data_IF_130073760956
#
_entry.id   IF_130073760956
#
_cell.length_a   1.000
_cell.length_b   1.000
_cell.length_c   1.000
_cell.angle_alpha   90.00
_cell.angle_beta   90.00
_cell.angle_gamma   90.00
#
_symmetry.space_group_name_H-M   'P 1'
#
loop_
_entity.id
_entity.type
_entity.pdbx_description
1 polymer ?
#
# COMPACT_ATOMS: atom_id res chain seq x y z
N UNK A 1 8.52 -26.76 14.59
CA UNK A 1 6.80 -26.48 14.51
C UNK A 1 6.50 -25.80 13.22
N UNK A 2 5.75 -26.72 12.49
CA UNK A 2 5.01 -25.90 11.65
C UNK A 2 3.77 -25.31 11.83
N UNK A 3 4.03 -23.89 11.83
CA UNK A 3 2.98 -22.69 12.09
C UNK A 3 2.03 -22.66 11.12
N UNK A 4 1.21 -23.00 11.37
CA UNK A 4 -0.57 -23.09 10.73
C UNK A 4 -0.82 -21.71 10.38
N UNK A 5 -0.61 -21.21 9.05
CA UNK A 5 -0.95 -19.86 8.86
C UNK A 5 -2.38 -19.93 9.29
N UNK A 6 -3.17 -18.71 9.67
CA UNK A 6 -3.80 -18.55 10.13
C UNK A 6 -4.89 -18.64 8.73
N UNK A 7 -6.40 -18.61 9.03
CA UNK A 7 -7.53 -18.57 8.06
C UNK A 7 -8.66 -17.44 8.24
N UNK A 8 -8.75 -17.04 7.68
CA UNK A 8 -10.08 -16.34 7.07
C UNK A 8 -10.80 -16.58 6.19
N UNK A 9 -12.36 -16.76 6.66
CA UNK A 9 -13.57 -17.03 5.50
C UNK A 9 -13.34 -15.69 4.29
N UNK A 10 -13.36 -16.09 3.53
CA UNK A 10 -13.53 -15.51 2.54
C UNK A 10 -14.60 -14.10 2.27
N UNK A 11 -15.35 -13.83 3.63
CA UNK A 11 -16.78 -12.96 3.94
C UNK A 11 -15.51 -11.87 5.08
N UNK A 12 -14.87 -12.60 6.02
CA UNK A 12 -14.12 -12.16 6.94
C UNK A 12 -13.05 -11.40 6.18
N UNK A 13 -12.14 -11.81 5.58
CA UNK A 13 -11.46 -10.78 4.33
C UNK A 13 -11.55 -9.81 3.59
N UNK A 14 -12.78 -10.33 2.94
CA UNK A 14 -13.66 -9.57 2.24
C UNK A 14 -14.26 -7.92 3.32
N UNK A 15 -15.25 -8.13 4.14
CA UNK A 15 -15.15 -7.18 5.03
C UNK A 15 -14.08 -6.81 5.66
N UNK A 16 -12.74 -7.04 5.80
CA UNK A 16 -11.78 -6.01 6.37
C UNK A 16 -11.40 -5.51 5.64
N UNK A 17 -11.07 -5.75 4.45
CA UNK A 17 -10.42 -4.97 3.49
C UNK A 17 -11.64 -3.63 2.71
N UNK A 18 -12.84 -3.80 2.61
CA UNK A 18 -13.88 -2.76 2.50
C UNK A 18 -13.77 -2.18 3.77
N UNK A 19 -13.60 -2.35 5.25
CA UNK A 19 -13.40 -1.25 6.16
C UNK A 19 -12.25 -0.75 5.97
N UNK A 20 -11.04 -1.02 5.47
CA UNK A 20 -9.92 0.23 4.81
C UNK A 20 -9.71 0.43 3.69
N UNK A 21 -10.48 -0.01 2.70
CA UNK A 21 -10.87 1.23 1.51
C UNK A 21 -11.74 2.32 2.09
N UNK A 22 -12.79 2.06 2.71
CA UNK A 22 -13.75 2.94 3.15
C UNK A 22 -13.22 4.03 4.06
N UNK A 23 -11.87 3.44 5.39
CA UNK A 23 -11.31 4.44 6.36
C UNK A 23 -10.32 5.29 5.41
N UNK A 24 -9.60 4.84 4.18
CA UNK A 24 -8.51 5.92 3.39
C UNK A 24 -9.32 6.53 2.57
N UNK A 25 -10.66 6.09 2.13
CA UNK A 25 -11.09 6.99 1.36
C UNK A 25 -12.08 8.17 2.37
N UNK A 26 -12.67 8.40 3.45
CA UNK A 26 -13.54 8.52 4.23
C UNK A 26 -13.27 10.37 4.65
N UNK A 27 -11.74 10.42 4.72
CA UNK A 27 -10.90 11.83 4.86
C UNK A 27 -11.46 12.41 3.62
N UNK A 28 -11.02 12.46 2.50
CA UNK A 28 -11.00 12.96 1.36
C UNK A 28 -12.35 13.24 0.59
N UNK A 29 -13.29 12.48 0.82
CA UNK A 29 -14.52 12.10 0.33
C UNK A 29 -15.48 13.33 1.83
N UNK A 30 -15.04 13.31 3.04
CA UNK A 30 -15.63 14.25 4.41
C UNK A 30 -14.95 15.56 3.81
N UNK A 31 -13.63 16.03 2.98
CA UNK A 31 -13.42 16.93 3.01
C UNK A 31 -13.91 17.67 1.94
N UNK A 32 -14.57 17.06 1.07
CA UNK A 32 -15.53 17.48 -0.14
C UNK A 32 -17.18 18.12 0.11
N UNK A 33 -17.66 16.99 1.30
CA UNK A 33 -18.69 17.54 1.72
C UNK A 33 -18.69 18.85 2.32
N UNK A 34 -17.53 19.05 3.27
CA UNK A 34 -17.19 20.53 3.89
C UNK A 34 -17.13 21.89 3.17
N UNK A 35 -16.08 21.38 1.99
CA UNK A 35 -16.09 22.59 0.50
C UNK A 35 -17.40 22.53 0.34
N UNK A 36 -18.21 21.78 0.02
CA UNK A 36 -19.52 22.33 -0.74
C UNK A 36 -20.63 22.85 0.91
N UNK A 37 -20.40 22.68 1.93
CA UNK A 37 -20.99 23.05 2.61
C UNK A 37 -20.85 25.18 2.70
N UNK A 38 -19.36 25.11 2.81
CA UNK A 38 -19.01 26.68 2.83
C UNK A 38 -19.36 27.48 0.97
N UNK A 39 -19.24 26.52 0.25
CA UNK A 39 -19.89 26.91 -1.19
C UNK A 39 -21.05 27.34 -0.98
N UNK A 40 -21.83 26.93 -0.40
CA UNK A 40 -23.39 27.11 -0.42
C UNK A 40 -23.84 28.02 0.81
N UNK A 41 -22.89 28.63 1.97
CA UNK A 41 -23.20 29.35 2.62
C UNK A 41 -22.96 30.66 1.97
N UNK A 42 -23.68 31.75 1.61
CA UNK A 42 -23.66 33.15 0.94
C UNK A 42 -23.03 34.13 1.65
N UNK A 43 -23.29 33.77 3.35
CA UNK A 43 -22.59 34.33 4.26
C UNK A 43 -21.32 34.96 4.15
N UNK A 44 -20.51 33.32 4.01
CA UNK A 44 -18.95 33.02 3.66
C UNK A 44 -18.30 33.40 2.74
N UNK A 45 -18.61 34.01 1.62
CA UNK A 45 -18.04 34.51 0.12
C UNK A 45 -16.64 34.49 0.49
N UNK A 46 -15.75 35.01 1.40
CA UNK A 46 -14.50 35.05 1.39
C UNK A 46 -13.84 33.81 1.23
N UNK A 47 -14.32 32.78 1.86
CA UNK A 47 -13.91 31.22 2.11
C UNK A 47 -14.03 30.58 0.27
N UNK A 48 -14.31 31.23 -0.52
CA UNK A 48 -15.27 30.57 -1.78
C UNK A 48 -14.12 29.83 -2.59
N UNK A 49 -12.58 31.06 -2.68
CA UNK A 49 -11.32 30.49 -3.15
C UNK A 49 -11.01 28.84 -2.33
N UNK A 50 -10.65 29.21 -1.36
CA UNK A 50 -10.25 28.10 -0.27
C UNK A 50 -10.72 26.75 -0.14
N UNK A 51 -12.19 27.13 -0.37
CA UNK A 51 -13.38 25.61 -0.67
C UNK A 51 -13.27 24.72 -1.77
N UNK A 52 -13.11 25.87 -3.10
CA UNK A 52 -12.53 25.63 -4.39
C UNK A 52 -10.94 24.58 -4.83
N UNK A 53 -9.87 25.45 -3.78
CA UNK A 53 -8.77 24.55 -3.49
C UNK A 53 -8.76 23.45 -2.69
N UNK A 54 -9.92 23.38 -2.07
CA UNK A 54 -9.99 21.96 -1.11
C UNK A 54 -10.58 21.09 -2.24
N UNK A 55 -12.14 21.34 -2.18
CA UNK A 55 -12.46 20.47 -3.82
C UNK A 55 -11.66 19.89 -4.75
N UNK A 56 -10.64 20.75 -5.30
CA UNK A 56 -9.75 20.07 -6.16
C UNK A 56 -8.33 19.19 -5.50
N UNK A 57 -8.10 19.30 -4.24
CA UNK A 57 -7.29 18.62 -3.84
C UNK A 57 -7.55 17.68 -3.31
N UNK A 58 -8.76 17.44 -2.40
CA UNK A 58 -9.66 16.01 -2.12
C UNK A 58 -9.97 15.43 -3.19
N UNK A 59 -10.56 16.07 -4.32
CA UNK A 59 -10.81 15.06 -5.32
C UNK A 59 -9.65 14.39 -6.27
N UNK A 60 -8.42 15.01 -6.09
CA UNK A 60 -7.51 14.56 -6.48
C UNK A 60 -6.74 13.29 -5.95
N UNK A 61 -6.84 13.72 -4.46
CA UNK A 61 -6.53 12.67 -3.53
C UNK A 61 -7.46 11.48 -3.66
N UNK A 62 -8.89 11.04 -3.62
CA UNK A 62 -9.20 10.47 -3.68
C UNK A 62 -9.54 9.84 -4.96
N UNK A 63 -9.10 10.39 -6.04
CA UNK A 63 -9.17 9.52 -7.37
C UNK A 63 -7.71 8.56 -7.31
N UNK A 64 -6.49 9.26 -6.62
CA UNK A 64 -4.99 8.38 -6.74
C UNK A 64 -5.18 7.38 -5.24
N UNK A 65 -5.92 7.59 -4.46
CA UNK A 65 -6.40 6.00 -3.52
C UNK A 65 -6.68 5.44 -4.16
N UNK A 66 -8.19 5.45 -5.12
CA UNK A 66 -9.00 4.30 -5.62
C UNK A 66 -8.43 4.03 -6.77
N UNK A 67 -7.19 4.46 -7.63
CA UNK A 67 -6.10 4.39 -8.52
C UNK A 67 -5.32 2.62 -8.50
N UNK A 68 -4.94 3.21 -7.20
CA UNK A 68 -3.73 2.66 -6.46
C UNK A 68 -4.56 1.48 -5.38
N UNK A 69 -5.75 1.26 -5.13
CA UNK A 69 -6.08 0.45 -4.26
C UNK A 69 -7.00 -0.92 -5.31
N UNK A 70 -7.52 0.08 -6.11
CA UNK A 70 -8.05 -0.91 -7.35
C UNK A 70 -6.61 -2.07 -7.63
N UNK A 71 -5.44 -1.91 -8.12
CA UNK A 71 -4.46 -2.22 -8.26
C UNK A 71 -3.80 -3.14 -6.70
N UNK A 72 -3.51 -2.22 -5.96
CA UNK A 72 -3.24 -2.83 -5.09
C UNK A 72 -3.81 -4.51 -4.31
N UNK A 73 -5.52 -4.04 -4.43
CA UNK A 73 -6.48 -4.87 -3.70
C UNK A 73 -7.21 -6.06 -5.16
N UNK A 74 -6.43 -5.75 -6.73
CA UNK A 74 -6.62 -6.86 -6.64
C UNK A 74 -8.02 -6.71 -8.06
N UNK A 75 -8.59 -5.39 -7.66
CA UNK A 75 -9.68 -5.45 -8.88
C UNK A 75 -10.13 -4.96 -10.17
N UNK A 76 -8.74 -4.90 -10.92
CA UNK A 76 -8.22 -4.64 -11.99
C UNK A 76 -8.74 -6.20 -12.41
N UNK A 77 -9.28 -7.07 -12.37
CA UNK A 77 -9.95 -8.51 -12.60
C UNK A 77 -8.38 -9.59 -12.65
N UNK A 78 -8.72 -10.74 -12.58
CA UNK A 78 -7.38 -12.17 -12.26
C UNK A 78 -7.03 -12.22 -13.39
N UNK A 79 -7.23 -11.92 -15.13
CA UNK A 79 -5.69 -11.97 -15.82
C UNK A 79 -4.53 -11.56 -16.00
N UNK A 80 -3.66 -12.46 -16.37
CA UNK A 80 -2.32 -12.05 -16.46
C UNK A 80 -1.76 -10.88 -16.94
N UNK A 81 -0.66 -10.18 -16.71
CA UNK A 81 -0.78 -9.43 -17.22
C UNK A 81 0.66 -8.47 -16.92
N UNK A 82 1.02 -7.53 -17.72
CA UNK A 82 2.40 -6.85 -17.53
C UNK A 82 2.21 -5.64 -16.97
N UNK A 83 2.35 -4.87 -16.18
CA UNK A 83 2.28 -3.24 -15.83
C UNK A 83 3.51 -2.45 -16.08
N UNK A 84 3.52 -1.42 -16.83
CA UNK A 84 4.40 -0.82 -17.01
C UNK A 84 5.21 0.12 -15.74
N UNK A 85 6.39 -0.03 -15.70
CA UNK A 85 7.20 0.33 -14.37
C UNK A 85 6.62 1.99 -13.70
N UNK A 86 6.72 3.08 -15.18
CA UNK A 86 6.06 3.68 -14.84
C UNK A 86 4.58 3.92 -14.30
N UNK A 87 3.71 3.36 -15.12
CA UNK A 87 2.82 3.38 -14.33
C UNK A 87 2.40 2.95 -12.69
N UNK A 88 3.03 1.83 -12.93
CA UNK A 88 3.56 1.63 -10.93
C UNK A 88 3.88 2.63 -10.38
N UNK A 89 5.06 3.76 -10.87
CA UNK A 89 5.72 4.90 -10.26
C UNK A 89 4.70 5.74 -9.56
N UNK A 90 3.93 5.84 -10.99
CA UNK A 90 2.68 7.02 -11.07
C UNK A 90 1.77 6.87 -10.39
N UNK A 91 1.52 5.66 -10.07
CA UNK A 91 0.31 5.49 -9.10
C UNK A 91 0.72 5.85 -7.39
N UNK A 92 2.23 5.08 -7.30
CA UNK A 92 2.83 5.34 -5.97
C UNK A 92 2.99 6.97 -5.22
N UNK A 93 3.92 7.87 -6.62
CA UNK A 93 3.51 9.15 -6.12
C UNK A 93 2.31 9.71 -6.14
N UNK A 94 1.63 9.13 -7.26
CA UNK A 94 0.27 10.16 -6.76
C UNK A 94 -0.52 10.12 -5.39
N UNK A 95 -0.40 8.97 -5.10
CA UNK A 95 -1.08 8.39 -3.49
C UNK A 95 -0.33 8.96 -2.28
N UNK A 96 1.21 9.38 -2.76
CA UNK A 96 1.81 9.79 -1.52
C UNK A 96 2.63 11.05 -1.44
N UNK A 97 2.27 11.92 -2.54
CA UNK A 97 2.35 13.47 -2.72
C UNK A 97 2.30 14.26 -1.75
N UNK A 98 1.45 13.92 -0.93
CA UNK A 98 1.48 14.99 0.10
C UNK A 98 1.99 14.59 1.59
N UNK A 99 2.82 12.50 1.35
CA UNK A 99 3.28 12.01 2.38
C UNK A 99 4.50 13.17 2.74
N UNK A 100 5.27 12.66 3.82
CA UNK A 100 6.17 13.16 4.39
C UNK A 100 7.79 12.40 4.01
N UNK A 101 7.24 10.97 3.41
CA UNK A 101 8.30 10.10 3.04
C UNK A 101 8.79 10.64 1.34
N UNK A 102 10.24 11.05 1.17
CA UNK A 102 10.51 10.84 -0.28
C UNK A 102 10.39 9.46 -0.51
N UNK A 103 10.98 9.10 -1.97
CA UNK A 103 10.85 8.15 -2.92
C UNK A 103 12.11 8.27 -3.98
N UNK A 104 12.50 7.06 -3.35
CA UNK A 104 13.62 6.80 -4.32
C UNK A 104 13.66 5.15 -5.38
N UNK A 105 13.84 5.42 -6.59
CA UNK A 105 13.48 4.24 -7.19
C UNK A 105 14.59 3.27 -8.01
N UNK A 106 15.42 2.33 -7.21
CA UNK A 106 16.20 1.79 -8.76
C UNK A 106 15.19 0.38 -8.90
N UNK A 107 14.52 0.51 -10.44
CA UNK A 107 14.29 -0.34 -11.04
C UNK A 107 14.96 -1.05 -12.34
N UNK A 108 14.81 -2.38 -12.68
CA UNK A 108 15.36 -2.68 -13.66
C UNK A 108 14.31 -3.53 -14.17
N UNK A 109 14.20 -2.96 -16.02
CA UNK A 109 13.70 -3.58 -16.57
C UNK A 109 11.91 -2.35 -16.84
N UNK A 110 11.45 -2.79 -17.96
CA UNK A 110 10.28 -1.61 -18.08
C UNK A 110 8.63 -2.03 -17.65
N UNK A 111 8.28 -3.34 -17.10
CA UNK A 111 7.26 -3.50 -16.66
C UNK A 111 7.79 -4.40 -15.54
N UNK A 112 6.15 -4.92 -14.79
CA UNK A 112 6.25 -6.19 -13.75
C UNK A 112 5.16 -6.51 -13.97
N UNK A 113 5.09 -8.28 -13.64
CA UNK A 113 4.12 -8.92 -13.69
C UNK A 113 3.18 -8.34 -12.62
N UNK A 114 1.67 -8.39 -12.62
CA UNK A 114 0.79 -8.04 -12.46
C UNK A 114 0.71 -8.23 -11.10
N UNK A 115 1.20 -9.50 -10.41
CA UNK A 115 1.11 -10.23 -9.30
C UNK A 115 2.07 -9.34 -8.28
N UNK A 116 3.36 -9.35 -9.23
CA UNK A 116 4.59 -8.40 -8.47
C UNK A 116 3.66 -6.76 -8.41
N UNK A 117 3.69 -6.47 -9.12
CA UNK A 117 3.12 -4.37 -9.34
C UNK A 117 2.03 -5.06 -7.69
N UNK A 118 1.11 -6.10 -7.45
CA UNK A 118 0.41 -5.99 -6.07
C UNK A 118 0.99 -5.95 -5.21
N UNK A 119 1.73 -6.80 -5.02
CA UNK A 119 2.17 -7.19 -4.23
C UNK A 119 3.72 -6.26 -3.89
N UNK A 120 4.17 -5.15 -4.70
CA UNK A 120 4.97 -4.09 -4.40
C UNK A 120 4.24 -2.92 -3.88
N UNK A 121 2.80 -2.83 -4.17
CA UNK A 121 1.99 -1.74 -4.23
C UNK A 121 1.50 -1.94 -1.99
N UNK A 122 1.13 -3.27 -2.01
CA UNK A 122 0.95 -3.51 -0.73
C UNK A 122 2.04 -3.75 -0.07
N UNK A 123 3.21 -3.89 -0.30
CA UNK A 123 4.82 -3.48 0.07
C UNK A 123 4.81 -2.25 0.73
N UNK A 124 4.91 -1.18 -0.27
CA UNK A 124 4.65 0.42 -0.17
C UNK A 124 3.77 0.59 1.18
N UNK A 125 2.61 0.17 1.36
CA UNK A 125 1.71 0.83 2.23
C UNK A 125 2.43 0.44 3.60
N UNK A 126 2.99 -0.40 3.75
CA UNK A 126 3.68 -0.73 4.74
C UNK A 126 5.29 -0.02 5.01
N UNK A 127 5.81 0.03 4.03
CA UNK A 127 6.99 0.62 4.24
C UNK A 127 6.69 2.25 4.75
N UNK A 128 5.54 2.80 4.15
CA UNK A 128 5.20 3.92 4.78
C UNK A 128 4.81 3.84 5.58
N UNK A 129 3.72 3.29 6.25
CA UNK A 129 3.98 3.08 7.75
C UNK A 129 4.57 2.77 8.77
N UNK A 130 6.43 2.43 8.47
CA UNK A 130 7.02 2.23 9.06
C UNK A 130 7.93 3.81 9.51
N UNK A 131 7.92 4.52 8.73
CA UNK A 131 8.35 5.97 8.81
C UNK A 131 7.32 6.97 9.18
N UNK A 132 6.79 6.68 10.08
CA UNK A 132 5.33 7.73 10.62
C UNK A 132 6.17 9.56 10.90
N UNK A 133 7.01 9.83 10.72
CA UNK A 133 7.74 11.29 11.08
C UNK A 133 8.23 11.35 9.48
N UNK A 134 8.08 10.76 8.21
CA UNK A 134 8.78 10.63 7.20
C UNK A 134 10.46 10.49 7.23
N UNK A 135 10.84 10.59 6.18
CA UNK A 135 11.99 10.02 5.79
C UNK A 135 12.37 9.86 4.53
N UNK A 136 13.20 8.37 3.74
CA UNK A 136 13.39 8.12 2.53
C UNK A 136 12.60 6.63 2.63
N UNK A 137 12.34 6.26 1.61
CA UNK A 137 11.73 4.89 1.15
C UNK A 137 12.43 4.39 -0.01
N UNK A 138 13.83 3.64 0.02
CA UNK A 138 14.17 3.41 -1.22
C UNK A 138 13.64 1.88 -1.64
N UNK A 139 12.98 2.22 -3.11
CA UNK A 139 12.59 1.16 -3.80
C UNK A 139 13.09 0.51 -4.79
N UNK A 140 13.90 -0.97 -4.42
CA UNK A 140 14.65 -1.97 -5.03
C UNK A 140 13.73 -3.07 -6.26
N UNK A 141 13.46 -3.36 -7.19
CA UNK A 141 12.95 -4.09 -7.96
C UNK A 141 13.95 -4.79 -9.12
N UNK A 142 14.29 -5.67 -8.79
CA UNK A 142 15.14 -6.88 -9.80
C UNK A 142 14.58 -7.65 -10.03
N UNK A 143 14.39 -8.39 -11.14
CA UNK A 143 14.17 -9.64 -12.03
C UNK A 143 14.99 -10.18 -12.98
N UNK A 144 15.53 -11.38 -12.27
CA UNK A 144 16.08 -12.16 -13.09
C UNK A 144 15.66 -13.57 -13.93
N UNK A 145 16.02 -14.25 -14.57
CA UNK A 145 15.39 -15.45 -15.52
C UNK A 145 14.50 -16.73 -14.27
N UNK A 146 14.65 -16.33 -13.00
CA UNK A 146 13.93 -17.41 -12.08
C UNK A 146 13.32 -16.69 -11.12
N UNK A 147 13.49 -15.56 -10.47
CA UNK A 147 12.70 -14.55 -9.67
C UNK A 147 12.33 -13.21 -9.66
N UNK A 148 11.41 -12.81 -9.54
CA UNK A 148 11.04 -11.09 -9.15
C UNK A 148 11.70 -10.21 -7.69
N UNK A 149 12.45 -9.83 -7.29
CA UNK A 149 12.91 -9.59 -6.06
C UNK A 149 12.20 -7.94 -5.89
N UNK A 150 11.56 -7.59 -4.64
CA UNK A 150 11.50 -6.29 -4.00
C UNK A 150 12.18 -6.02 -2.69
N UNK A 151 12.60 -5.00 -2.68
CA UNK A 151 13.45 -4.94 -1.52
C UNK A 151 13.01 -3.24 -1.25
N UNK A 152 12.13 -2.80 -0.55
CA UNK A 152 11.49 -1.76 0.18
C UNK A 152 12.58 -1.47 0.92
N UNK A 153 13.52 -0.55 1.55
CA UNK A 153 14.14 0.37 2.87
C UNK A 153 13.30 1.64 3.37
N UNK A 154 12.78 1.44 4.49
CA UNK A 154 12.12 2.68 4.62
C UNK A 154 12.62 3.31 5.73
N UNK A 155 14.45 4.21 5.47
CA UNK A 155 14.53 4.85 7.11
C UNK A 155 14.18 5.83 7.31
N UNK A 156 14.13 6.14 8.13
CA UNK A 156 13.78 7.79 8.84
C UNK A 156 13.77 7.98 10.51
N UNK A 157 13.41 9.26 11.08
CA UNK A 157 13.66 9.51 12.62
C UNK A 157 12.07 8.50 13.05
N UNK A 158 12.78 8.09 14.24
CA UNK A 158 11.49 6.74 14.54
C UNK A 158 10.86 6.15 13.70
N UNK A 159 11.59 6.02 12.64
CA UNK A 159 10.76 4.07 12.37
C UNK A 159 11.16 3.54 12.85
N UNK A 160 9.88 2.12 12.44
CA UNK A 160 9.79 1.50 13.86
C UNK A 160 8.87 0.04 12.72
N UNK A 161 8.92 -1.10 12.81
CA UNK A 161 8.50 -2.28 13.10
C UNK A 161 7.61 -2.62 14.00
N UNK A 162 6.34 -2.88 13.55
CA UNK A 162 5.35 -3.08 14.39
C UNK A 162 5.64 -5.06 15.22
N UNK A 163 5.66 -5.64 15.87
CA UNK A 163 5.44 -6.90 16.02
C UNK A 163 4.48 -7.40 15.55
N UNK A 164 2.96 -7.31 15.37
CA UNK A 164 1.95 -7.86 14.92
C UNK A 164 2.20 -7.58 13.23
N UNK A 165 2.66 -6.92 12.66
CA UNK A 165 3.00 -6.47 11.28
C UNK A 165 4.12 -7.42 10.89
N UNK A 166 4.86 -7.84 11.27
CA UNK A 166 5.69 -9.21 11.07
C UNK A 166 5.02 -10.50 11.47
N UNK A 167 4.64 -10.52 12.08
CA UNK A 167 3.60 -11.79 12.56
C UNK A 167 2.63 -11.93 11.38
N UNK A 168 1.58 -11.24 11.30
CA UNK A 168 0.62 -11.04 9.99
C UNK A 168 1.56 -11.09 8.53
N UNK A 169 2.17 -10.67 8.79
CA UNK A 169 2.82 -10.48 7.28
C UNK A 169 3.22 -12.38 7.07
N UNK A 170 4.07 -12.94 7.98
CA UNK A 170 4.45 -14.55 7.80
C UNK A 170 3.01 -15.62 8.10
N UNK A 171 2.07 -14.81 7.99
CA UNK A 171 0.68 -15.42 8.18
C UNK A 171 0.26 -15.73 9.45
N UNK A 172 0.49 -15.35 10.23
CA UNK A 172 0.08 -15.87 11.62
C UNK A 172 -1.20 -14.91 12.13
N UNK A 173 -2.05 -15.17 12.94
CA UNK A 173 -2.86 -14.54 13.50
C UNK A 173 -2.61 -13.71 14.42
N UNK A 174 -3.16 -12.25 14.88
CA UNK A 174 -2.73 -11.64 16.07
C UNK A 174 -3.31 -11.50 16.86
N UNK A 175 -3.10 -11.73 18.40
CA UNK A 175 -4.10 -12.22 19.69
C UNK A 175 -5.41 -11.77 19.81
N UNK A 176 -5.60 -10.48 19.47
CA UNK A 176 -6.60 -9.52 19.60
C UNK A 176 -7.85 -9.74 18.49
N UNK A 177 -7.46 -10.39 17.32
CA UNK A 177 -8.40 -11.03 16.24
C UNK A 177 -7.32 -9.65 15.29
N UNK A 178 -7.83 -10.21 13.63
CA UNK A 178 -7.70 -9.50 12.56
C UNK A 178 -8.84 -7.84 12.63
N UNK A 179 -7.61 -6.87 12.70
CA UNK A 179 -7.78 -5.20 12.66
C UNK A 179 -7.77 -4.28 11.35
N UNK A 180 -7.96 -3.35 11.24
CA UNK A 180 -7.59 -2.79 9.76
C UNK A 180 -6.18 -2.37 9.98
N UNK A 181 -5.09 -2.47 10.48
CA UNK A 181 -3.96 -2.25 10.54
C UNK A 181 -2.63 -3.83 10.29
N UNK A 182 -3.28 -4.87 10.95
CA UNK A 182 -3.11 -6.18 10.41
C UNK A 182 -3.29 -6.99 9.71
N UNK A 183 -4.89 -6.68 9.03
CA UNK A 183 -5.14 -7.12 7.85
C UNK A 183 -4.13 -6.81 6.27
N UNK A 184 -3.81 -5.40 6.29
CA UNK A 184 -3.24 -5.62 5.21
C UNK A 184 -1.73 -5.84 5.40
N UNK A 185 -0.81 -6.36 6.52
CA UNK A 185 0.21 -7.39 6.08
C UNK A 185 0.15 -8.57 5.99
N UNK A 186 -1.47 -8.67 6.72
CA UNK A 186 -1.89 -10.37 6.59
C UNK A 186 -1.70 -10.70 5.10
N UNK A 187 -2.89 -9.75 4.38
CA UNK A 187 -2.85 -9.88 3.05
C UNK A 187 -2.37 -9.84 1.92
N UNK A 188 -0.53 -9.12 2.57
CA UNK A 188 0.32 -9.15 1.62
C UNK A 188 1.01 -9.99 1.83
N UNK A 189 1.18 -10.91 2.65
CA UNK A 189 1.97 -12.45 3.16
C UNK A 189 1.17 -13.23 2.52
N UNK A 190 -0.15 -13.21 2.27
CA UNK A 190 -0.94 -14.36 1.25
C UNK A 190 -1.15 -14.04 0.23
N UNK A 191 -0.93 -13.22 -0.04
CA UNK A 191 -0.73 -13.12 -1.57
C UNK A 191 0.75 -13.53 -2.30
N UNK A 192 1.67 -13.32 -1.25
CA UNK A 192 2.89 -13.49 -1.86
C UNK A 192 2.88 -15.57 -1.73
N UNK A 193 2.16 -15.68 -1.10
CA UNK A 193 2.27 -17.40 -0.57
C UNK A 193 1.34 -17.95 -1.83
N UNK A 194 0.16 -17.49 -2.21
CA UNK A 194 -0.64 -17.67 -3.46
C UNK A 194 0.42 -18.51 -4.92
N UNK A 195 1.33 -17.29 -4.73
CA UNK A 195 2.43 -17.59 -5.91
C UNK A 195 3.83 -17.82 -5.33
N UNK A 196 3.82 -18.73 -5.01
CA UNK A 196 4.98 -19.73 -3.89
C UNK A 196 5.93 -18.94 -3.72
N UNK A 197 6.18 -17.45 -3.45
CA UNK A 197 7.20 -16.12 -3.04
C UNK A 197 7.34 -16.25 -1.63
N UNK A 198 8.10 -15.76 -0.93
CA UNK A 198 8.74 -15.46 0.41
C UNK A 198 8.66 -14.31 0.77
N UNK A 199 8.13 -13.70 1.90
CA UNK A 199 8.28 -12.44 2.29
C UNK A 199 8.58 -11.94 3.71
N UNK A 200 9.52 -10.83 3.98
CA UNK A 200 9.68 -10.62 5.48
C UNK A 200 9.99 -9.13 5.40
N UNK A 201 10.04 -9.25 7.19
CA UNK A 201 9.95 -7.83 7.15
C UNK A 201 11.35 -7.61 8.40
N UNK A 202 12.07 -6.52 8.53
CA UNK A 202 13.32 -6.56 9.07
C UNK A 202 13.25 -5.09 10.14
N UNK A 203 13.82 -4.45 11.39
CA UNK A 203 14.22 -3.50 11.66
C UNK A 203 15.88 -3.54 11.83
N UNK A 204 16.49 -2.34 11.59
CA UNK A 204 18.06 -2.55 11.73
C UNK A 204 18.29 -1.61 12.29
N UNK A 205 18.54 -0.40 13.17
CA UNK A 205 18.72 0.46 13.54
C UNK A 205 17.61 1.86 13.14
N UNK A 206 17.63 2.67 12.38
CA UNK A 206 16.67 3.59 11.81
C UNK A 206 16.17 2.91 10.41
N UNK A 207 15.94 1.70 9.93
CA UNK A 207 15.66 1.32 8.19
C UNK A 207 15.10 -0.33 8.93
N UNK A 208 13.58 0.20 8.23
CA UNK A 208 12.57 -0.91 8.47
C UNK A 208 12.60 -1.56 6.98
N UNK A 209 13.40 -2.88 6.77
CA UNK A 209 13.25 -3.42 5.29
C UNK A 209 12.18 -4.76 5.10
N UNK A 210 11.28 -4.41 3.95
CA UNK A 210 10.76 -5.29 3.58
C UNK A 210 10.80 -5.79 2.59
N UNK A 211 10.98 -7.23 2.29
CA UNK A 211 11.46 -7.65 0.98
C UNK A 211 10.78 -8.87 0.71
N UNK A 212 10.33 -8.91 -0.69
CA UNK A 212 9.48 -10.26 -0.84
C UNK A 212 10.68 -10.92 -2.41
N UNK A 213 10.47 -12.02 -2.43
CA UNK A 213 11.35 -12.64 -3.80
C UNK A 213 9.96 -13.67 -4.09
N UNK A 214 9.64 -13.85 -4.81
CA UNK A 214 8.42 -14.52 -6.27
C UNK A 214 9.37 -15.03 -7.38
N UNK A 215 9.31 -16.27 -7.35
CA UNK A 215 9.42 -17.08 -8.77
C UNK A 215 8.79 -16.76 -9.55
N UNK A 216 9.44 -16.86 -10.97
CA UNK A 216 8.81 -16.61 -12.11
C UNK A 216 8.38 -18.05 -12.83
N UNK A 217 7.66 -18.00 -12.81
CA UNK A 217 6.81 -19.76 -13.35
C UNK A 217 7.74 -19.35 -14.85
N UNK A 218 8.84 -20.28 -15.01
CA UNK A 218 9.77 -20.72 -16.41
C UNK A 218 8.11 -21.77 -17.35
N UNK A 219 7.75 -21.01 -17.90
CA UNK A 219 7.01 -21.76 -18.52
C UNK A 219 7.81 -22.56 -19.72
#
# INVERSE_FOLDING_TARGET
MSSTVAKLTPSSLAALLCARICHDLISPVGALSTAIEILDDETNTDMHGDAMDLIRNSSRQANAKLKFLRLALGAGGSAPGIIGMQEVKSLVEAMYSEGKADLSWNTEGDGIDKNGARILLNLMMLAVQAVPRGGNITINVTQDTTALTLVLDATGPKSRLDAAIEKTLGGKAPEDGFDGRTIQPFYTGMLVREINGNVSAAIEGETVTFRANIPLNTA
#
